data_IF_146580877572
#
_entry.id   IF_146580877572
#
_cell.length_a   1.000
_cell.length_b   1.000
_cell.length_c   1.000
_cell.angle_alpha   90.00
_cell.angle_beta   90.00
_cell.angle_gamma   90.00
#
_symmetry.space_group_name_H-M   'P 1'
#
loop_
_entity.id
_entity.type
_entity.pdbx_description
1 polymer ?
#
# COMPACT_ATOMS: atom_id res chain seq x y z
N UNK A 1 22.33 -10.35 -15.11
CA UNK A 1 21.35 -10.27 -13.87
C UNK A 1 20.64 -9.49 -13.16
N UNK A 2 19.57 -9.65 -13.39
CA UNK A 2 18.25 -8.26 -13.33
C UNK A 2 18.03 -8.35 -11.73
N UNK A 3 18.08 -7.49 -11.38
CA UNK A 3 17.72 -7.03 -9.41
C UNK A 3 16.66 -8.34 -9.30
N UNK A 4 15.88 -8.35 -9.99
CA UNK A 4 14.34 -8.96 -9.95
C UNK A 4 14.75 -10.30 -10.13
N UNK A 5 15.72 -11.29 -10.59
CA UNK A 5 16.08 -12.27 -10.66
C UNK A 5 16.37 -12.87 -8.60
N UNK A 6 16.40 -11.98 -7.77
CA UNK A 6 17.02 -12.22 -6.36
C UNK A 6 15.58 -11.46 -5.66
N UNK A 7 14.71 -10.86 -5.98
CA UNK A 7 14.06 -9.78 -5.69
C UNK A 7 12.56 -9.60 -6.23
N UNK A 8 12.24 -10.31 -6.78
CA UNK A 8 10.96 -10.47 -7.47
C UNK A 8 9.54 -9.68 -6.82
N UNK A 9 9.83 -9.38 -5.52
CA UNK A 9 8.66 -8.04 -4.88
C UNK A 9 9.57 -7.17 -4.12
N UNK A 10 9.46 -5.54 -4.97
CA UNK A 10 9.76 -5.07 -4.04
C UNK A 10 8.78 -3.76 -3.64
N UNK A 11 9.43 -3.02 -2.47
CA UNK A 11 8.12 -2.09 -2.11
C UNK A 11 8.76 -0.56 -1.72
N UNK A 12 8.61 -0.11 -2.33
CA UNK A 12 9.06 1.95 -1.80
C UNK A 12 8.57 2.12 -0.89
N UNK A 13 9.48 3.11 0.17
CA UNK A 13 8.76 3.36 1.82
C UNK A 13 9.20 4.70 1.92
N UNK A 14 8.48 5.28 2.52
CA UNK A 14 8.94 6.67 2.80
C UNK A 14 7.55 7.45 3.09
N UNK A 15 7.87 8.61 3.44
CA UNK A 15 7.05 9.61 3.85
C UNK A 15 6.46 9.97 2.21
N UNK A 16 5.08 10.99 2.94
CA UNK A 16 4.46 11.63 2.01
C UNK A 16 5.21 12.43 1.49
N UNK A 17 5.37 12.46 -0.41
CA UNK A 17 6.04 13.22 -0.90
C UNK A 17 7.14 13.27 -1.35
N UNK A 18 8.00 11.91 -0.82
CA UNK A 18 9.24 11.87 -1.11
C UNK A 18 10.04 11.05 -2.21
N UNK A 19 8.75 11.09 -3.38
CA UNK A 19 9.12 10.45 -4.50
C UNK A 19 8.72 9.06 -4.64
N UNK A 20 8.27 8.13 -3.46
CA UNK A 20 8.36 6.79 -3.71
C UNK A 20 7.45 6.35 -4.95
N UNK A 21 6.10 6.93 -5.46
CA UNK A 21 5.83 6.37 -6.66
C UNK A 21 6.72 6.43 -8.09
N UNK A 22 7.15 7.96 -8.05
CA UNK A 22 7.87 7.99 -9.26
C UNK A 22 9.42 7.33 -9.01
N UNK A 23 10.11 6.95 -7.95
CA UNK A 23 11.09 6.17 -8.14
C UNK A 23 10.31 4.61 -8.69
N UNK A 24 9.07 4.03 -8.23
CA UNK A 24 8.52 2.59 -7.97
C UNK A 24 8.19 2.54 -9.99
N UNK A 25 7.33 3.67 -10.54
CA UNK A 25 7.46 3.90 -11.45
C UNK A 25 8.95 3.75 -12.50
N UNK A 26 10.15 4.47 -11.84
CA UNK A 26 11.32 4.28 -12.43
C UNK A 26 11.20 2.75 -12.67
N UNK A 27 11.52 2.09 -11.35
CA UNK A 27 11.90 0.77 -11.19
C UNK A 27 11.26 -0.07 -12.16
N UNK A 28 9.66 0.10 -12.57
CA UNK A 28 8.89 -1.00 -13.28
C UNK A 28 9.01 -0.37 -14.77
N UNK A 29 9.13 0.53 -14.88
CA UNK A 29 9.45 0.62 -16.54
C UNK A 29 11.32 -0.09 -17.16
N UNK A 30 12.18 0.44 -15.88
CA UNK A 30 13.65 0.33 -16.60
C UNK A 30 13.96 -1.72 -16.58
N UNK A 31 12.66 -2.27 -15.56
CA UNK A 31 12.96 -3.59 -16.03
C UNK A 31 11.78 -4.74 -16.40
N UNK A 32 10.54 -3.43 -16.61
CA UNK A 32 9.76 -4.58 -17.24
C UNK A 32 8.50 -5.21 -16.14
N UNK A 33 8.71 -4.65 -15.29
CA UNK A 33 8.22 -5.17 -13.75
C UNK A 33 6.97 -4.58 -13.93
N UNK A 34 5.90 -5.28 -12.98
CA UNK A 34 4.40 -4.47 -12.65
C UNK A 34 4.37 -3.35 -11.75
N UNK A 35 4.10 -2.51 -12.13
CA UNK A 35 3.75 -1.62 -11.00
C UNK A 35 2.37 -1.39 -10.15
N UNK A 36 2.70 -1.53 -8.79
CA UNK A 36 1.33 -1.73 -8.14
C UNK A 36 1.61 -0.68 -7.40
N UNK A 37 0.96 0.83 -7.58
CA UNK A 37 0.98 1.81 -6.83
C UNK A 37 -0.80 2.05 -5.84
N UNK A 38 -1.08 3.12 -4.90
CA UNK A 38 -1.64 3.52 -3.86
C UNK A 38 -2.38 4.51 -4.95
N UNK A 39 -3.53 4.37 -5.50
CA UNK A 39 -4.43 5.71 -5.92
C UNK A 39 -4.70 6.59 -5.07
N UNK A 40 -4.71 7.26 -4.39
CA UNK A 40 -4.78 8.05 -3.45
C UNK A 40 -5.59 8.89 -3.73
N UNK A 41 -5.93 9.79 -4.92
CA UNK A 41 -6.52 10.89 -5.54
C UNK A 41 -7.61 9.92 -5.65
N UNK A 42 -8.15 8.56 -5.94
CA UNK A 42 -9.29 8.41 -6.35
C UNK A 42 -10.16 7.91 -4.83
N UNK A 43 -9.69 8.16 -3.83
CA UNK A 43 -10.32 8.16 -2.78
C UNK A 43 -11.11 9.19 -2.17
N UNK A 44 -12.33 9.03 -2.33
CA UNK A 44 -13.72 10.55 -2.05
C UNK A 44 -13.47 10.98 -0.93
N UNK A 45 -13.18 10.12 0.26
CA UNK A 45 -12.96 10.95 1.53
C UNK A 45 -12.16 11.85 1.69
N UNK A 46 -10.79 11.35 1.45
CA UNK A 46 -9.36 12.29 1.78
C UNK A 46 -9.21 13.41 1.31
N UNK A 47 -9.94 14.32 0.55
CA UNK A 47 -9.86 15.73 0.40
C UNK A 47 -10.83 16.00 1.81
N UNK A 48 -11.80 15.56 2.46
CA UNK A 48 -12.75 15.68 3.42
C UNK A 48 -11.84 15.50 4.70
N UNK A 49 -11.28 14.49 4.56
CA UNK A 49 -10.67 13.97 6.01
C UNK A 49 -9.49 14.95 5.69
N UNK A 50 -8.26 15.90 5.11
CA UNK A 50 -7.88 17.07 5.08
C UNK A 50 -8.55 18.82 5.96
N UNK A 51 -9.62 18.61 5.47
CA UNK A 51 -10.49 19.56 6.47
C UNK A 51 -11.12 19.04 7.71
N UNK A 52 -11.21 18.17 8.06
CA UNK A 52 -11.74 17.47 9.41
C UNK A 52 -11.29 15.99 9.76
N UNK A 53 -10.30 15.69 10.14
CA UNK A 53 -9.60 14.69 10.22
C UNK A 53 -10.51 13.45 10.95
N UNK A 54 -11.40 14.41 12.02
CA UNK A 54 -11.95 13.14 13.03
C UNK A 54 -13.06 12.66 12.52
N UNK A 55 -14.26 13.70 11.78
CA UNK A 55 -14.91 12.93 11.30
C UNK A 55 -14.68 11.91 9.43
N UNK A 56 -13.53 12.04 9.06
CA UNK A 56 -13.59 11.50 7.86
C UNK A 56 -12.84 10.52 7.87
N UNK A 57 -11.82 10.36 9.30
CA UNK A 57 -10.43 9.60 9.28
C UNK A 57 -10.87 7.68 9.22
N UNK A 58 -12.15 7.44 9.56
CA UNK A 58 -12.47 5.74 9.13
C UNK A 58 -12.97 5.46 7.74
N UNK A 59 -14.05 6.38 7.28
CA UNK A 59 -14.28 5.67 5.62
C UNK A 59 -12.93 6.22 4.58
N UNK A 60 -11.98 7.27 4.75
CA UNK A 60 -11.05 7.28 4.44
C UNK A 60 -9.82 5.89 4.80
N UNK A 61 -9.78 5.54 5.99
CA UNK A 61 -8.99 4.20 6.32
C UNK A 61 -9.26 3.28 5.68
N UNK A 62 -10.72 2.99 5.61
CA UNK A 62 -11.56 1.47 4.98
C UNK A 62 -11.28 1.54 3.46
N UNK A 63 -11.50 2.68 2.63
CA UNK A 63 -11.32 3.19 1.60
C UNK A 63 -9.79 2.37 1.21
N UNK A 64 -8.92 3.04 1.73
CA UNK A 64 -7.30 2.52 1.67
C UNK A 64 -6.93 1.17 1.70
N UNK A 65 -8.01 0.40 3.06
CA UNK A 65 -7.72 -0.79 3.25
C UNK A 65 -8.31 -1.71 1.89
N UNK A 66 -9.94 -1.55 1.47
CA UNK A 66 -10.61 -2.01 0.06
C UNK A 66 -9.66 -1.75 -0.69
N UNK A 67 -9.33 -0.88 -1.29
CA UNK A 67 -8.21 -0.65 -2.32
C UNK A 67 -7.10 -1.55 -2.30
N UNK A 68 -6.04 -1.62 -1.43
CA UNK A 68 -4.73 -2.76 -1.42
C UNK A 68 -5.24 -3.92 -1.17
N UNK A 69 -6.53 -4.52 -0.23
CA UNK A 69 -7.11 -5.65 -0.29
C UNK A 69 -7.26 -6.10 -1.17
N UNK A 70 -8.02 -5.15 -2.62
CA UNK A 70 -7.99 -5.95 -4.01
C UNK A 70 -6.56 -5.49 -5.03
N UNK A 71 -6.12 -5.06 -4.76
CA UNK A 71 -4.30 -4.95 -5.48
C UNK A 71 -3.84 -6.42 -4.61
N UNK A 72 -3.79 -6.53 -3.59
CA UNK A 72 -3.06 -8.03 -2.89
C UNK A 72 -3.52 -9.03 -3.79
N UNK A 73 -4.78 -9.47 -3.39
CA UNK A 73 -6.11 -10.63 -4.10
C UNK A 73 -4.93 -10.54 -5.55
N UNK A 74 -5.03 -9.52 -6.19
CA UNK A 74 -4.81 -9.53 -8.00
C UNK A 74 -3.38 -10.57 -7.80
N UNK A 75 -2.47 -9.84 -6.98
CA UNK A 75 -1.25 -10.38 -6.86
C UNK A 75 -1.40 -11.48 -6.34
N UNK A 76 -1.89 -12.51 -5.38
CA UNK A 76 -1.63 -13.61 -5.10
C UNK A 76 -2.57 -14.65 -6.00
N UNK A 77 -3.38 -14.35 -6.98
CA UNK A 77 -3.79 -15.02 -8.08
C UNK A 77 -3.12 -15.82 -8.82
N UNK A 78 -1.31 -14.96 -8.84
CA UNK A 78 -0.37 -15.07 -10.10
C UNK A 78 0.10 -16.18 -10.19
N UNK A 79 0.21 -17.14 -11.67
CA UNK A 79 1.11 -18.25 -11.74
C UNK A 79 2.26 -17.58 -11.73
N UNK A 80 3.30 -18.81 -12.01
CA UNK A 80 4.75 -19.44 -11.92
C UNK A 80 5.54 -18.20 -13.19
N UNK A 81 4.48 -17.47 -13.81
CA UNK A 81 5.00 -16.74 -14.82
C UNK A 81 4.44 -15.00 -14.77
N UNK A 82 4.24 -14.78 -13.42
CA UNK A 82 4.41 -13.62 -12.99
C UNK A 82 5.34 -12.77 -13.20
N UNK A 83 5.01 -11.65 -13.80
CA UNK A 83 5.87 -10.16 -14.10
C UNK A 83 6.66 -10.23 -12.41
N UNK A 84 7.87 -10.05 -12.01
CA UNK A 84 7.74 -9.22 -11.28
C UNK A 84 7.18 -7.64 -11.09
N UNK A 85 7.41 -7.66 -9.50
CA UNK A 85 6.31 -6.90 -9.20
C UNK A 85 7.00 -5.32 -7.88
N UNK A 86 6.87 -4.24 -8.44
CA UNK A 86 7.13 -3.01 -7.33
C UNK A 86 6.26 -2.31 -7.08
N UNK A 87 5.62 -2.14 -5.69
CA UNK A 87 4.96 -1.53 -5.06
C UNK A 87 5.28 -0.22 -4.72
N UNK A 88 4.34 0.78 -4.44
CA UNK A 88 4.73 2.28 -3.63
C UNK A 88 4.17 2.00 -1.95
N UNK A 89 3.52 1.18 -1.86
CA UNK A 89 2.90 0.99 -0.71
C UNK A 89 3.18 -0.62 0.01
N UNK A 90 2.71 -0.43 1.31
CA UNK A 90 3.21 -2.04 2.23
C UNK A 90 1.95 -2.23 3.16
N UNK A 91 1.02 -2.72 2.93
CA UNK A 91 0.14 -3.40 3.46
C UNK A 91 0.10 -3.33 5.15
N UNK A 92 1.23 -3.67 5.76
CA UNK A 92 1.47 -4.24 7.20
C UNK A 92 1.87 -2.76 8.06
N UNK A 93 1.85 -1.53 7.08
CA UNK A 93 1.61 -0.64 7.57
C UNK A 93 0.18 0.58 7.72
N UNK A 94 -0.68 -0.22 7.04
CA UNK A 94 -2.09 0.09 7.53
C UNK A 94 -2.35 -0.04 8.31
N UNK A 95 -2.57 -0.78 9.63
CA UNK A 95 -2.73 -0.61 10.59
C UNK A 95 -2.21 0.11 11.83
N UNK A 96 -0.87 0.54 11.35
CA UNK A 96 -0.42 1.91 12.22
C UNK A 96 -1.40 3.09 11.38
N UNK A 97 -1.20 3.34 10.32
CA UNK A 97 -1.87 4.32 10.11
C UNK A 97 -3.22 4.28 10.58
N UNK A 98 -3.83 3.43 10.52
CA UNK A 98 -5.66 3.60 11.41
C UNK A 98 -5.00 3.81 12.77
N UNK A 99 -3.92 3.21 13.23
CA UNK A 99 -4.41 3.61 14.56
C UNK A 99 -3.45 5.35 15.17
N UNK A 100 -3.24 5.59 14.13
CA UNK A 100 -2.46 7.17 14.48
C UNK A 100 -3.92 8.21 14.11
N UNK A 101 -4.99 7.55 13.16
CA UNK A 101 -6.16 8.44 12.66
C UNK A 101 -7.36 8.31 13.29
N UNK A 102 -7.65 6.88 13.83
CA UNK A 102 -8.17 6.59 14.05
C UNK A 102 -8.89 6.84 16.29
N UNK A 103 -9.78 7.17 16.13
CA UNK A 103 -10.44 6.81 17.84
C UNK A 103 -10.31 5.46 18.39
N UNK A 104 -10.71 5.24 19.38
CA UNK A 104 -10.01 3.89 20.04
C UNK A 104 -11.39 2.66 19.51
N UNK A 105 -12.82 3.46 19.41
CA UNK A 105 -13.94 2.78 19.09
C UNK A 105 -13.65 2.47 17.20
N UNK A 106 -13.27 3.35 16.04
CA UNK A 106 -13.45 3.39 15.06
C UNK A 106 -12.24 2.21 14.72
N UNK A 107 -11.05 2.46 15.42
CA UNK A 107 -9.78 1.92 15.29
C UNK A 107 -10.41 0.19 15.31
N UNK A 108 -10.96 -0.10 16.68
CA UNK A 108 -11.88 -1.37 16.94
C UNK A 108 -12.27 -2.08 15.88
N UNK A 109 -13.46 -1.00 14.94
CA UNK A 109 -14.07 -1.57 14.09
C UNK A 109 -13.24 -1.69 13.00
N UNK A 110 -12.23 -1.23 12.71
CA UNK A 110 -11.01 -1.05 11.38
C UNK A 110 -10.78 -2.31 11.65
N UNK A 111 -10.15 -2.84 13.00
CA UNK A 111 -9.10 -3.95 13.45
C UNK A 111 -10.22 -5.32 13.17
N UNK A 112 -11.09 -5.03 13.30
CA UNK A 112 -12.18 -6.44 13.06
C UNK A 112 -12.96 -6.86 11.64
N UNK A 113 -12.57 -5.50 10.79
CA UNK A 113 -12.66 -5.37 9.72
C UNK A 113 -11.58 -6.18 8.53
N UNK A 114 -10.08 -5.47 9.15
CA UNK A 114 -8.96 -5.91 8.72
C UNK A 114 -8.32 -7.24 8.37
N UNK A 115 -8.52 -7.90 10.30
CA UNK A 115 -8.87 -9.38 10.25
C UNK A 115 -9.71 -10.37 9.57
N UNK A 116 -10.65 -9.98 9.25
CA UNK A 116 -11.89 -10.58 8.91
C UNK A 116 -11.10 -10.77 7.48
N UNK A 117 -10.99 -9.82 6.71
CA UNK A 117 -10.42 -9.99 5.44
C UNK A 117 -9.17 -10.93 4.83
N UNK A 118 -8.79 -11.07 6.10
CA UNK A 118 -7.13 -12.69 6.38
C UNK A 118 -6.41 -12.34 4.92
N UNK A 119 -6.36 -10.89 4.82
CA UNK A 119 -5.27 -10.56 3.98
C UNK A 119 -3.83 -11.70 4.24
N UNK A 120 -3.60 -12.19 3.07
CA UNK A 120 -2.24 -12.95 2.98
C UNK A 120 -1.40 -12.07 1.63
N UNK A 121 -0.69 -10.63 1.97
CA UNK A 121 0.36 -10.01 1.50
C UNK A 121 1.24 -10.57 1.54
N UNK A 122 1.80 -11.01 0.13
CA UNK A 122 3.26 -11.68 -0.09
C UNK A 122 4.35 -10.78 0.60
N UNK A 123 4.85 -11.55 0.92
CA UNK A 123 6.26 -10.67 1.94
C UNK A 123 7.64 -10.14 0.69
N UNK A 124 7.63 -9.06 0.68
CA UNK A 124 8.70 -8.26 0.21
C UNK A 124 9.56 -8.94 0.16
N UNK A 125 10.45 -9.10 -0.77
CA UNK A 125 12.04 -9.33 -1.16
C UNK A 125 12.98 -8.28 -0.72
N UNK A 126 12.42 -6.93 -1.25
CA UNK A 126 12.99 -5.96 -0.98
C UNK A 126 12.09 -5.13 -0.36
N UNK A 127 12.28 -4.02 0.50
CA UNK A 127 12.01 -3.03 0.95
C UNK A 127 13.26 -1.51 0.76
N UNK A 128 12.50 -0.82 -0.16
CA UNK A 128 13.43 0.72 -0.02
C UNK A 128 13.14 1.02 0.31
N UNK A 129 13.52 1.94 1.15
CA UNK A 129 13.47 3.45 2.25
C UNK A 129 13.86 4.66 1.25
N UNK A 130 13.16 5.67 1.09
CA UNK A 130 13.69 6.79 0.73
C UNK A 130 13.28 7.44 1.89
N UNK A 131 14.72 8.21 2.67
CA UNK A 131 14.62 8.84 3.28
C UNK A 131 14.96 10.49 3.14
N UNK A 132 13.68 11.31 3.29
CA UNK A 132 14.01 12.49 3.12
C UNK A 132 14.26 13.33 4.80
N UNK A 133 15.23 14.49 4.63
CA UNK A 133 15.18 15.53 5.93
C UNK A 133 14.31 15.94 6.51
#
# INVERSE_FOLDING_TARGET
MTIFNQFPYIVVEGPIGSGKTTLARMLSEKFSAELLTEKAEVNPFLPRFYQDAQRYALPTQLFFLFQRSRQIADMSQRDMFAKPTVADFFLEKDPLFARLNLDDEEYALYHQIYSHLQLKSPKPDLVIYLQTP
#
